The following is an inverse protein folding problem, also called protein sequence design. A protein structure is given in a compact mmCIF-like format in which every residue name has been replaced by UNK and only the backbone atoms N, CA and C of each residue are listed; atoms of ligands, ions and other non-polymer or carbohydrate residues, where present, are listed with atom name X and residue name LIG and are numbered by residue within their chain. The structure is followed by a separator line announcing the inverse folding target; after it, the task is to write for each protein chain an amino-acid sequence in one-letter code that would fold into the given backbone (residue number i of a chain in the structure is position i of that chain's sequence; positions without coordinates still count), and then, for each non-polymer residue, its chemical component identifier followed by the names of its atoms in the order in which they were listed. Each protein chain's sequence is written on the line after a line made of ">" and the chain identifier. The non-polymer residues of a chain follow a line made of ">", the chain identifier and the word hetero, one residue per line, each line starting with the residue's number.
data_IF_654270221341
#
_entry.id   IF_654270221341
#
_cell.length_a   1.000
_cell.length_b   1.000
_cell.length_c   1.000
_cell.angle_alpha   90.00
_cell.angle_beta   90.00
_cell.angle_gamma   90.00
#
_symmetry.space_group_name_H-M   'P 1'
#
loop_
_entity.id
_entity.type
_entity.pdbx_description
1 polymer ?
#
# COMPACT_ATOMS: atom_id res chain seq x y z
N UNK A 1 16.11 21.55 -37.38
CA UNK A 1 16.71 21.96 -36.12
C UNK A 1 15.54 20.89 -35.54
N UNK A 2 15.72 19.40 -34.96
CA UNK A 2 14.82 18.77 -34.79
C UNK A 2 14.38 18.90 -33.34
N UNK A 3 13.20 19.19 -32.84
CA UNK A 3 12.44 19.36 -31.79
C UNK A 3 12.80 17.69 -31.06
N UNK A 4 13.66 17.56 -30.13
CA UNK A 4 13.64 15.91 -29.20
C UNK A 4 12.16 16.48 -28.56
N UNK A 5 11.00 16.17 -28.86
CA UNK A 5 9.91 16.32 -27.52
C UNK A 5 10.97 15.34 -26.58
N UNK A 6 11.72 15.45 -25.26
CA UNK A 6 11.84 14.68 -24.27
C UNK A 6 10.08 14.54 -23.46
N UNK A 7 9.70 13.43 -23.84
CA UNK A 7 8.43 12.93 -22.92
C UNK A 7 9.52 12.25 -21.52
N UNK A 8 9.04 13.23 -20.63
CA UNK A 8 9.53 13.43 -19.27
C UNK A 8 8.12 12.49 -19.29
N UNK A 9 8.57 10.63 -18.53
CA UNK A 9 7.47 9.85 -18.50
C UNK A 9 7.15 10.22 -17.24
N UNK A 10 5.89 11.08 -16.89
CA UNK A 10 5.81 11.21 -15.59
C UNK A 10 5.71 10.12 -14.46
N UNK A 11 7.19 10.71 -13.41
CA UNK A 11 7.24 9.08 -12.70
C UNK A 11 5.74 8.92 -12.00
N UNK A 12 5.43 7.27 -11.97
CA UNK A 12 4.05 7.11 -11.51
C UNK A 12 4.37 7.67 -10.09
N UNK A 13 3.18 8.02 -9.22
CA UNK A 13 3.01 9.22 -8.38
C UNK A 13 2.38 8.17 -7.31
N UNK A 14 3.02 8.19 -5.98
CA UNK A 14 1.73 6.77 -4.89
C UNK A 14 0.91 7.65 -4.52
N UNK A 15 0.74 9.11 -4.66
CA UNK A 15 -0.67 9.71 -4.18
C UNK A 15 -2.32 9.37 -5.19
N UNK A 16 -3.00 9.01 -4.24
CA UNK A 16 -4.32 9.00 -4.61
C UNK A 16 -5.00 7.28 -3.79
N UNK A 17 -5.60 6.91 -3.65
CA UNK A 17 -6.65 5.66 -3.12
C UNK A 17 -5.66 4.11 -3.98
N UNK A 18 -5.44 3.68 -3.42
CA UNK A 18 -5.10 2.08 -3.92
C UNK A 18 -5.85 0.75 -3.58
N UNK A 19 -6.07 -0.04 -4.06
CA UNK A 19 -6.84 -1.06 -3.67
C UNK A 19 -6.33 -2.77 -3.34
N UNK A 20 -6.09 -3.54 -2.77
CA UNK A 20 -5.20 -4.95 -2.63
C UNK A 20 -6.27 -5.70 -3.79
N UNK A 21 -5.54 -6.16 -4.48
CA UNK A 21 -6.02 -7.47 -5.77
C UNK A 21 -5.58 -8.61 -4.75
N UNK A 22 -4.66 -8.97 -5.19
CA UNK A 22 -3.75 -10.15 -4.70
C UNK A 22 -2.58 -9.98 -3.70
N UNK A 23 -2.51 -10.86 -2.80
CA UNK A 23 -1.39 -10.96 -1.64
C UNK A 23 -0.65 -12.16 -1.58
N UNK A 24 0.06 -12.41 -1.13
CA UNK A 24 1.25 -13.38 -1.07
C UNK A 24 2.15 -13.11 0.44
N UNK A 25 2.83 -14.62 0.85
CA UNK A 25 4.30 -14.14 1.86
C UNK A 25 3.73 -14.97 3.30
N UNK A 26 4.95 -14.75 4.12
CA UNK A 26 4.80 -15.85 5.37
C UNK A 26 5.09 -14.72 6.39
N UNK A 27 4.74 -13.47 6.27
CA UNK A 27 4.64 -12.62 7.92
C UNK A 27 3.34 -13.44 8.46
N UNK A 28 3.44 -13.03 10.12
CA UNK A 28 2.34 -12.91 10.79
C UNK A 28 1.16 -12.28 11.22
N UNK A 29 1.20 -11.29 10.50
CA UNK A 29 0.41 -10.36 10.66
C UNK A 29 -1.22 -10.62 9.99
N UNK A 30 -1.51 -10.53 10.97
CA UNK A 30 -3.21 -10.94 11.11
C UNK A 30 -3.65 -10.02 9.95
N UNK A 31 -3.40 -8.88 9.79
CA UNK A 31 -4.33 -8.08 8.79
C UNK A 31 -3.84 -8.86 7.57
N UNK A 32 -2.26 -9.05 6.80
CA UNK A 32 -2.01 -9.72 6.17
C UNK A 32 -2.42 -10.82 5.49
N UNK A 33 -2.86 -11.82 6.47
CA UNK A 33 -3.27 -12.94 6.41
C UNK A 33 -4.61 -12.67 5.80
N UNK A 34 -5.46 -11.79 6.72
CA UNK A 34 -7.25 -11.94 6.05
C UNK A 34 -7.02 -11.00 4.70
N UNK A 35 -6.18 -10.42 4.33
CA UNK A 35 -6.09 -10.09 2.72
C UNK A 35 -5.35 -11.04 1.45
N UNK A 36 -4.77 -11.97 2.20
CA UNK A 36 -4.52 -13.40 1.36
C UNK A 36 -5.74 -14.30 1.74
N UNK A 37 -6.24 -14.26 2.06
CA UNK A 37 -7.38 -15.32 2.22
C UNK A 37 -8.82 -14.72 1.88
N UNK A 38 -8.02 -13.07 0.90
CA UNK A 38 -9.60 -12.44 0.49
C UNK A 38 -10.65 -12.30 1.02
N UNK A 39 -10.42 -12.02 2.63
CA UNK A 39 -11.33 -11.67 3.41
C UNK A 39 -11.84 -10.20 3.78
N UNK A 40 -10.93 -9.51 3.23
CA UNK A 40 -11.03 -8.00 3.97
C UNK A 40 -9.84 -7.59 2.72
N UNK A 41 -10.29 -6.50 1.55
CA UNK A 41 -9.35 -5.58 1.00
C UNK A 41 -9.02 -4.31 1.57
N UNK A 42 -7.50 -4.65 1.40
CA UNK A 42 -6.39 -3.37 2.14
C UNK A 42 -6.48 -2.09 1.36
N UNK A 43 -7.01 -0.85 1.85
CA UNK A 43 -7.04 0.36 1.11
C UNK A 43 -6.19 0.92 1.54
N UNK A 44 -5.06 1.77 0.77
CA UNK A 44 -4.06 2.74 0.72
C UNK A 44 -4.31 3.95 0.37
N UNK A 45 -4.54 4.75 1.11
CA UNK A 45 -4.70 6.60 0.48
C UNK A 45 -3.25 7.12 0.80
N UNK A 46 -2.57 7.67 -0.20
CA UNK A 46 -1.51 8.67 -0.23
C UNK A 46 -2.14 10.04 -0.26
N UNK A 47 -1.85 11.29 0.66
CA UNK A 47 -2.21 12.36 0.27
C UNK A 47 -0.99 13.12 -0.10
N UNK A 48 -0.83 14.72 -0.55
CA UNK A 48 -0.34 15.61 -0.53
C UNK A 48 0.34 15.85 0.73
N UNK A 49 1.38 16.15 1.20
CA UNK A 49 1.78 16.76 2.28
C UNK A 49 2.06 15.62 3.35
N UNK A 50 2.20 14.40 2.65
CA UNK A 50 2.93 13.05 3.49
C UNK A 50 1.94 12.98 4.83
N UNK A 51 0.69 12.75 4.53
CA UNK A 51 -0.30 11.38 5.25
C UNK A 51 -0.18 10.63 4.34
N UNK A 52 -0.82 9.47 5.08
CA UNK A 52 -1.10 8.18 4.45
C UNK A 52 -2.71 7.38 5.62
N UNK A 53 -3.46 7.10 4.81
CA UNK A 53 -4.44 6.32 5.79
C UNK A 53 -4.79 4.81 5.46
N UNK A 54 -4.81 4.11 6.10
CA UNK A 54 -4.98 2.40 6.19
C UNK A 54 -5.79 1.92 6.69
N UNK A 55 -6.86 1.25 5.29
CA UNK A 55 -7.97 0.80 5.64
C UNK A 55 -8.27 -0.60 5.51
N UNK A 56 -8.88 -1.73 6.17
CA UNK A 56 -8.87 -2.93 6.28
C UNK A 56 -10.92 -2.87 5.68
N UNK A 57 -11.19 -3.51 4.77
CA UNK A 57 -12.81 -3.43 4.36
C UNK A 57 -13.23 -4.81 4.07
N UNK A 58 -13.97 -5.02 4.97
CA UNK A 58 -14.71 -6.82 4.76
C UNK A 58 -15.40 -6.75 3.18
N UNK A 59 -14.93 -7.87 2.59
CA UNK A 59 -15.40 -8.49 1.57
C UNK A 59 -17.21 -8.48 1.21
N UNK A 60 -17.03 -8.97 2.42
CA UNK A 60 -18.91 -9.25 2.80
C UNK A 60 -19.49 -8.03 2.91
N UNK A 61 -19.20 -7.56 3.68
CA UNK A 61 -20.41 -6.03 4.31
C UNK A 61 -19.74 -4.93 3.89
N UNK A 62 -18.64 -5.12 2.88
CA UNK A 62 -18.49 -3.65 2.50
C UNK A 62 -17.94 -2.55 3.72
N UNK A 63 -18.08 -2.58 4.99
CA UNK A 63 -17.79 -2.29 6.14
C UNK A 63 -15.98 -1.96 6.58
N UNK A 64 -15.25 -1.07 6.75
CA UNK A 64 -14.33 -0.58 7.37
C UNK A 64 -14.16 -1.66 9.21
N UNK A 65 -13.42 -2.85 8.79
CA UNK A 65 -13.09 -3.58 10.03
C UNK A 65 -11.83 -3.37 10.62
N UNK A 66 -11.24 -2.06 9.99
CA UNK A 66 -9.62 -1.75 10.81
C UNK A 66 -8.85 -1.95 12.07
N UNK A 67 -10.12 -1.55 13.40
CA UNK A 67 -9.78 -1.72 14.48
C UNK A 67 -10.54 -2.90 14.89
N UNK A 68 -10.32 -4.15 14.58
CA UNK A 68 -10.72 -5.24 14.62
C UNK A 68 -9.04 -6.06 14.63
N UNK A 69 -7.97 -5.98 13.98
CA UNK A 69 -7.07 -6.08 13.75
C UNK A 69 -5.84 -5.57 14.94
N UNK A 70 -4.92 -6.82 15.07
CA UNK A 70 -4.26 -6.25 16.52
C UNK A 70 -2.61 -5.54 15.67
N UNK A 71 -2.17 -5.86 14.44
CA UNK A 71 -1.08 -5.88 14.40
C UNK A 71 -1.01 -4.62 13.17
N UNK A 72 -2.08 -3.44 13.16
CA UNK A 72 -2.57 -1.95 12.52
C UNK A 72 -1.23 -1.23 12.83
N UNK A 73 -0.63 -0.87 11.63
CA UNK A 73 0.88 0.01 11.66
C UNK A 73 0.33 1.03 11.99
N UNK A 74 -1.04 1.99 11.59
CA UNK A 74 -1.64 2.89 12.20
C UNK A 74 -2.90 3.06 11.15
N UNK A 75 -4.07 3.14 11.45
CA UNK A 75 -5.02 3.76 10.40
C UNK A 75 -4.58 4.98 9.81
N UNK A 76 -4.42 5.78 10.54
CA UNK A 76 -4.44 7.18 9.31
C UNK A 76 -2.79 7.80 9.92
N UNK A 77 -1.84 8.38 9.52
CA UNK A 77 -0.41 8.93 10.31
C UNK A 77 0.07 9.94 9.16
N UNK A 78 1.64 10.08 9.13
CA UNK A 78 2.56 10.85 8.19
C UNK A 78 3.28 9.49 7.25
N UNK A 79 3.78 9.67 6.30
CA UNK A 79 4.52 8.87 5.23
C UNK A 79 5.63 9.89 4.96
N UNK A 80 7.04 8.91 4.90
CA UNK A 80 7.95 9.61 3.81
C UNK A 80 8.59 8.61 3.13
N UNK A 81 8.47 8.97 1.79
CA UNK A 81 9.46 8.69 0.67
C UNK A 81 11.24 8.38 1.29
N UNK A 82 11.37 6.97 1.04
CA UNK A 82 12.75 7.01 1.58
C UNK A 82 13.66 6.06 -0.16
N UNK A 83 14.58 7.07 -0.53
CA UNK A 83 15.33 7.02 -1.80
C UNK A 83 14.33 6.31 -2.93
N UNK A 84 14.42 5.42 -3.62
CA UNK A 84 13.58 5.35 -4.87
C UNK A 84 12.50 4.23 -4.58
N UNK A 85 12.59 3.12 -3.52
CA UNK A 85 11.71 2.47 -3.78
C UNK A 85 11.06 2.08 -2.00
N UNK A 86 11.71 3.19 -1.42
CA UNK A 86 11.17 2.81 0.32
C UNK A 86 9.92 3.57 1.10
N UNK A 87 9.53 3.47 1.52
CA UNK A 87 8.24 4.22 2.47
C UNK A 87 8.28 3.58 3.84
N UNK A 88 8.80 5.28 4.74
CA UNK A 88 8.78 5.25 5.72
C UNK A 88 7.44 5.28 6.48
N UNK A 89 6.83 5.08 7.61
CA UNK A 89 5.52 5.28 7.89
C UNK A 89 6.13 5.47 9.59
N UNK A 90 5.55 7.39 9.75
CA UNK A 90 5.67 7.63 11.06
C UNK A 90 4.93 6.67 12.38
N UNK A 91 5.57 7.03 13.43
CA UNK A 91 5.00 6.41 14.21
C UNK A 91 4.11 4.89 14.40
N UNK A 92 4.82 4.04 13.24
CA UNK A 92 5.24 2.42 12.90
C UNK A 92 5.44 2.04 14.33
N UNK A 93 5.56 1.27 14.82
CA UNK A 93 6.12 0.53 16.38
C UNK A 93 5.71 -0.98 15.60
N UNK A 94 5.98 -1.02 14.79
CA UNK A 94 5.61 -2.96 14.13
C UNK A 94 6.84 -2.98 13.76
N UNK A 95 7.83 -2.07 13.12
CA UNK A 95 9.14 -2.06 12.72
C UNK A 95 9.18 -2.80 11.29
N UNK A 96 8.13 -2.83 10.52
CA UNK A 96 7.75 -3.59 9.34
C UNK A 96 8.50 -2.42 8.30
N UNK A 97 9.35 -2.98 7.45
CA UNK A 97 9.70 -2.30 6.53
C UNK A 97 9.09 -2.20 5.21
N UNK A 98 8.82 -1.14 4.51
CA UNK A 98 7.78 -0.72 3.31
C UNK A 98 8.76 -0.85 2.14
N UNK A 99 8.62 -1.44 1.04
CA UNK A 99 9.36 -0.74 -0.29
C UNK A 99 8.12 -0.71 -1.15
N UNK A 100 7.77 -0.47 -1.74
CA UNK A 100 6.99 -0.48 -3.44
C UNK A 100 7.96 -0.30 -4.96
N UNK A 101 7.31 -0.99 -5.59
CA UNK A 101 7.40 -0.77 -7.09
C UNK A 101 6.20 -0.96 -7.81
N UNK A 102 6.29 0.72 -8.68
CA UNK A 102 5.50 0.49 -9.54
C UNK A 102 5.39 -0.37 -10.86
N UNK A 103 4.51 -1.22 -11.24
CA UNK A 103 4.72 -1.93 -12.65
C UNK A 103 4.12 -1.36 -13.76
N UNK A 104 3.43 -0.83 -13.33
CA UNK A 104 2.33 -0.08 -14.46
C UNK A 104 1.54 1.18 -13.55
N UNK A 105 1.36 2.48 -14.41
CA UNK A 105 0.74 3.54 -13.64
C UNK A 105 0.03 3.14 -12.60
N UNK A 106 -1.28 2.13 -12.98
CA UNK A 106 -2.05 1.61 -11.99
C UNK A 106 -1.92 0.51 -11.33
N UNK A 107 -0.60 -0.20 -11.12
CA UNK A 107 -0.34 -0.94 -10.46
C UNK A 107 0.87 -1.06 -9.80
N UNK A 108 0.61 -1.27 -8.39
CA UNK A 108 1.31 -1.07 -7.28
C UNK A 108 2.25 -2.28 -6.62
N UNK A 109 3.05 -2.58 -6.31
CA UNK A 109 3.42 -3.72 -5.56
C UNK A 109 4.00 -3.39 -4.49
N UNK A 110 3.37 -3.26 -3.12
CA UNK A 110 4.48 -3.01 -1.65
C UNK A 110 4.87 -4.56 -1.15
N UNK A 111 6.16 -4.59 -0.78
CA UNK A 111 6.60 -5.75 -0.13
C UNK A 111 6.72 -4.92 1.36
N UNK A 112 6.29 -5.51 1.83
CA UNK A 112 6.28 -5.69 3.40
C UNK A 112 7.25 -7.01 4.42
N UNK A 113 8.65 -6.38 5.06
CA UNK A 113 9.38 -7.24 5.53
C UNK A 113 8.81 -7.42 7.17
N UNK A 114 9.08 -7.97 7.29
CA UNK A 114 8.20 -8.11 9.27
C UNK A 114 9.81 -7.98 9.94
N UNK A 115 9.23 -7.24 11.06
CA UNK A 115 10.30 -6.55 12.52
C UNK A 115 11.00 -7.40 12.94
N UNK A 116 12.23 -7.50 13.12
CA UNK A 116 13.29 -8.07 13.39
C UNK A 116 12.60 -8.23 15.23
N UNK A 117 11.86 -8.55 15.73
CA UNK A 117 11.26 -8.88 17.60
C UNK A 117 11.85 -9.94 18.04
N UNK A 118 12.85 -10.23 19.08
CA UNK A 118 13.28 -11.07 19.50
C UNK A 118 13.82 -12.53 18.53
N UNK A 119 14.45 -12.06 18.02
CA UNK A 119 14.83 -14.00 17.22
C UNK A 119 13.96 -14.51 16.67
N UNK A 120 12.90 -14.00 15.83
CA UNK A 120 12.75 -15.15 14.82
C UNK A 120 11.42 -14.10 14.25
N UNK A 121 11.79 -13.36 13.26
CA UNK A 121 10.58 -13.28 12.49
C UNK A 121 11.67 -12.77 10.78
N UNK A 122 11.52 -13.51 9.99
CA UNK A 122 12.20 -13.23 8.78
C UNK A 122 10.70 -13.39 8.04
N UNK A 123 9.42 -12.77 7.65
CA UNK A 123 8.35 -12.72 7.30
C UNK A 123 8.65 -11.26 6.22
N UNK A 124 8.05 -12.11 4.88
CA UNK A 124 7.87 -11.37 3.81
C UNK A 124 6.40 -11.30 2.96
N UNK A 125 5.91 -10.61 3.18
CA UNK A 125 4.63 -10.36 2.21
C UNK A 125 4.87 -9.41 1.62
N UNK A 126 4.07 -10.32 -0.18
CA UNK A 126 3.89 -8.68 -1.17
C UNK A 126 2.64 -8.93 -1.27
N UNK A 127 1.55 -7.29 -1.61
CA UNK A 127 0.78 -6.90 -1.41
C UNK A 127 0.58 -6.22 -3.28
N UNK A 128 -0.60 -6.64 -3.77
CA UNK A 128 -0.20 -5.92 -5.16
C UNK A 128 -1.69 -5.47 -5.15
N UNK A 129 -1.89 -4.02 -5.54
CA UNK A 129 -2.95 -2.89 -5.79
C UNK A 129 -3.11 -2.44 -7.11
N UNK A 130 -4.46 -2.53 -7.29
CA UNK A 130 -4.91 -1.30 -8.21
C UNK A 130 -5.22 0.09 -8.15
N UNK A 131 -4.70 0.87 -8.71
CA UNK A 131 -5.29 2.54 -8.33
C UNK A 131 -6.59 2.43 -8.42
N UNK A 132 -7.67 3.09 -7.39
CA UNK A 132 -9.15 3.50 -7.51
C UNK A 132 -9.73 4.78 -8.80
N UNK A 133 -10.30 4.15 -8.84
CA UNK A 133 -10.21 5.15 -10.57
C UNK A 133 -11.45 5.38 -9.77
N UNK A 134 -11.90 6.96 -8.83
CA UNK A 134 -13.22 7.33 -9.05
C UNK A 134 -13.50 7.90 -10.07
N UNK A 135 -15.20 7.39 -10.40
CA UNK A 135 -16.03 7.51 -11.23
C UNK A 135 -16.08 9.02 -12.03
N UNK A 136 -15.35 9.74 -11.71
CA UNK A 136 -15.57 11.03 -12.03
C UNK A 136 -14.45 10.79 -13.47
N UNK A 137 -13.34 9.91 -13.58
CA UNK A 137 -12.71 9.83 -14.89
C UNK A 137 -12.77 8.86 -16.09
N UNK A 138 -13.91 8.67 -15.59
CA UNK A 138 -14.72 7.96 -16.93
C UNK A 138 -15.58 8.61 -17.60
N UNK A 139 -16.19 9.30 -17.59
CA UNK A 139 -16.47 11.00 -18.62
C UNK A 139 -16.05 11.08 -19.87
N UNK A 140 -14.62 11.63 -19.19
CA UNK A 140 -13.91 11.80 -20.41
C UNK A 140 -12.83 10.76 -21.47
N UNK A 141 -13.46 9.70 -21.50
CA UNK A 141 -12.99 8.81 -22.39
C UNK A 141 -13.87 8.35 -23.59
#
# INVERSE_FOLDING_TARGET
>A
MAQEAQQHAATPSLLGAWESNEAFGNTTLDWSQAVKDQRVTLQLTFEPGGVFTFRLVSKDTATDVTSSFRHVVASEGSYERQGQDGIVIHGDASGIKWTFLFEEEDSLRIRLEGAKRFGRCKGVDVIYFARVKTTQQLKDL
#
